data_IF_643216074032
#
_entry.id   IF_643216074032
#
_cell.length_a   1.000
_cell.length_b   1.000
_cell.length_c   1.000
_cell.angle_alpha   90.00
_cell.angle_beta   90.00
_cell.angle_gamma   90.00
#
_symmetry.space_group_name_H-M   'P 1'
#
loop_
_entity.id
_entity.type
_entity.pdbx_description
1 polymer ?
#
# COMPACT_ATOMS: atom_id res chain seq x y z
N UNK A 1 5.18 -15.74 -67.77
CA UNK A 1 6.16 -15.55 -66.60
C UNK A 1 4.92 -15.35 -65.59
N UNK A 2 4.49 -16.46 -64.70
CA UNK A 2 4.60 -16.48 -62.96
C UNK A 2 5.06 -16.19 -62.17
N UNK A 3 4.76 -15.31 -61.64
CA UNK A 3 5.44 -15.03 -59.83
C UNK A 3 4.95 -15.57 -58.80
N UNK A 4 5.02 -16.68 -58.69
CA UNK A 4 5.00 -17.38 -57.30
C UNK A 4 5.27 -16.01 -56.21
N UNK A 5 4.59 -15.78 -55.35
CA UNK A 5 4.87 -15.55 -53.77
C UNK A 5 4.79 -16.20 -53.22
N UNK A 6 5.22 -17.01 -52.08
CA UNK A 6 5.46 -18.03 -51.19
C UNK A 6 5.21 -16.92 -49.64
N UNK A 7 4.19 -16.75 -49.02
CA UNK A 7 3.79 -16.09 -47.96
C UNK A 7 5.07 -17.03 -46.62
N UNK A 8 5.69 -16.92 -46.48
CA UNK A 8 6.53 -17.43 -45.07
C UNK A 8 5.52 -16.91 -44.33
N UNK A 9 4.90 -17.84 -43.61
CA UNK A 9 4.13 -17.91 -42.20
C UNK A 9 5.92 -18.08 -41.40
N UNK A 10 6.13 -17.14 -40.94
CA UNK A 10 6.83 -17.19 -39.37
C UNK A 10 6.20 -17.16 -38.09
N UNK A 11 6.10 -18.51 -38.11
CA UNK A 11 6.12 -19.10 -36.71
C UNK A 11 7.37 -18.18 -35.71
N UNK A 12 7.09 -17.17 -34.98
CA UNK A 12 7.47 -16.59 -34.15
C UNK A 12 7.65 -17.66 -32.89
N UNK A 13 8.39 -18.13 -32.15
CA UNK A 13 8.32 -18.99 -31.37
C UNK A 13 7.74 -17.66 -30.01
N UNK A 14 6.86 -17.77 -29.16
CA UNK A 14 6.59 -17.34 -28.12
C UNK A 14 7.09 -17.35 -26.96
N UNK A 15 8.53 -16.28 -26.97
CA UNK A 15 9.53 -16.40 -26.45
C UNK A 15 8.53 -15.70 -24.91
N UNK A 16 8.05 -17.25 -24.16
CA UNK A 16 7.78 -16.83 -22.66
C UNK A 16 8.79 -16.03 -22.00
N UNK A 17 8.93 -14.23 -22.11
CA UNK A 17 9.44 -13.89 -21.22
C UNK A 17 9.39 -14.41 -19.91
N UNK A 18 9.92 -14.97 -19.06
CA UNK A 18 10.05 -15.36 -17.77
C UNK A 18 10.69 -13.95 -17.39
N UNK A 19 9.92 -12.81 -17.11
CA UNK A 19 10.26 -12.08 -16.32
C UNK A 19 10.75 -13.40 -14.99
N UNK A 20 12.16 -13.65 -14.76
CA UNK A 20 12.77 -13.93 -13.65
C UNK A 20 12.33 -12.36 -12.84
N UNK A 21 11.20 -13.10 -11.50
CA UNK A 21 11.24 -12.02 -10.89
C UNK A 21 13.06 -12.03 -10.14
N UNK A 22 13.82 -11.53 -10.53
CA UNK A 22 15.05 -11.29 -9.96
C UNK A 22 14.69 -11.58 -8.13
N UNK A 23 15.23 -12.17 -7.73
CA UNK A 23 14.47 -12.50 -6.23
C UNK A 23 15.25 -11.32 -6.03
N UNK A 24 15.26 -10.32 -4.99
CA UNK A 24 15.29 -8.99 -4.18
C UNK A 24 16.96 -10.14 -3.41
N UNK A 25 17.89 -9.94 -3.89
CA UNK A 25 18.89 -10.42 -3.42
C UNK A 25 18.79 -9.87 -1.82
N UNK A 26 19.15 -11.04 -1.00
CA UNK A 26 18.97 -10.14 0.20
C UNK A 26 20.10 -9.49 0.79
N UNK A 27 19.57 -7.70 1.16
CA UNK A 27 20.44 -7.08 0.98
C UNK A 27 20.91 -7.17 2.99
N UNK A 28 22.08 -7.24 2.48
CA UNK A 28 22.79 -7.20 4.23
C UNK A 28 23.02 -5.94 4.84
N UNK A 29 21.91 -5.93 5.99
CA UNK A 29 22.41 -5.15 6.91
C UNK A 29 23.36 -5.29 7.82
N UNK A 30 24.19 -3.82 8.45
CA UNK A 30 24.87 -4.06 9.60
C UNK A 30 23.71 -2.78 10.45
N UNK A 31 23.93 -4.10 11.97
CA UNK A 31 23.17 -2.92 12.71
C UNK A 31 24.51 -2.85 13.82
N UNK A 32 25.29 -1.48 14.51
CA UNK A 32 25.86 -1.15 15.46
C UNK A 32 26.09 0.06 15.91
N UNK A 33 26.70 0.33 16.79
CA UNK A 33 26.78 1.41 18.33
C UNK A 33 27.68 2.26 17.29
N UNK A 34 26.86 3.92 17.30
CA UNK A 34 27.52 4.43 17.53
C UNK A 34 28.31 5.46 18.55
N UNK A 35 28.99 6.50 18.10
CA UNK A 35 29.81 6.98 18.84
C UNK A 35 29.21 7.19 20.08
N UNK A 36 28.15 7.88 19.72
CA UNK A 36 27.34 8.75 21.23
C UNK A 36 26.27 7.50 21.81
N UNK A 37 26.60 5.99 21.38
CA UNK A 37 25.97 5.03 21.99
C UNK A 37 24.22 4.56 20.66
N UNK A 38 24.32 5.40 20.68
CA UNK A 38 22.77 5.23 19.07
C UNK A 38 23.02 3.96 18.63
N UNK A 39 22.16 3.56 18.03
CA UNK A 39 21.71 2.43 17.37
C UNK A 39 22.20 2.80 15.89
N UNK A 40 22.88 2.28 14.61
CA UNK A 40 23.75 3.04 13.31
C UNK A 40 22.79 1.71 13.00
N UNK A 41 22.49 1.78 11.77
CA UNK A 41 21.76 0.34 10.43
C UNK A 41 22.64 1.03 9.39
N UNK A 42 23.45 0.04 8.79
CA UNK A 42 23.75 0.63 7.45
C UNK A 42 23.88 -0.54 6.32
N UNK A 43 23.91 -0.48 4.84
CA UNK A 43 24.04 -1.21 4.06
C UNK A 43 25.50 -1.56 3.96
N UNK A 44 26.44 -0.93 5.10
CA UNK A 44 28.10 -1.40 4.46
C UNK A 44 28.16 -1.75 5.94
N UNK A 45 29.55 -2.53 6.23
CA UNK A 45 30.15 -2.58 7.64
C UNK A 45 30.41 -1.03 7.85
N UNK A 46 30.82 -1.34 9.56
CA UNK A 46 31.39 0.07 9.75
C UNK A 46 32.88 0.27 9.40
N UNK A 47 33.27 1.25 8.54
CA UNK A 47 34.74 1.16 8.38
C UNK A 47 35.67 1.05 9.28
N UNK A 48 35.22 1.89 10.56
CA UNK A 48 36.23 1.28 11.44
C UNK A 48 36.77 -0.37 12.38
N UNK A 49 35.87 -1.23 11.68
CA UNK A 49 36.07 -2.45 11.96
C UNK A 49 35.41 -2.55 13.37
N UNK A 50 34.70 -2.16 14.00
CA UNK A 50 33.73 -2.48 15.22
C UNK A 50 32.78 -3.03 14.90
N UNK A 51 32.43 -4.02 15.83
CA UNK A 51 31.35 -5.03 16.06
C UNK A 51 29.87 -4.81 15.73
N UNK A 52 29.09 -5.68 14.69
CA UNK A 52 28.38 -4.92 13.89
C UNK A 52 27.49 -6.69 13.95
N UNK A 53 25.85 -6.59 14.12
CA UNK A 53 25.25 -7.55 14.28
C UNK A 53 24.49 -7.52 12.28
N UNK A 54 25.46 -8.58 11.70
CA UNK A 54 24.56 -8.49 10.15
C UNK A 54 23.25 -9.20 10.19
N UNK A 55 22.38 -8.23 9.81
CA UNK A 55 21.09 -8.91 9.31
C UNK A 55 20.74 -9.31 7.90
N UNK A 56 19.91 -10.42 7.34
CA UNK A 56 19.78 -10.69 5.94
C UNK A 56 18.26 -10.10 5.89
N UNK A 57 18.44 -8.48 5.23
CA UNK A 57 16.57 -8.25 5.19
C UNK A 57 16.05 -9.18 4.49
N UNK A 58 14.96 -9.86 4.57
CA UNK A 58 14.38 -10.94 3.63
C UNK A 58 13.57 -9.89 2.56
N UNK A 59 12.76 -10.59 1.65
CA UNK A 59 12.12 -9.83 0.70
C UNK A 59 10.81 -9.23 1.50
N UNK A 60 10.30 -7.88 0.43
CA UNK A 60 9.48 -6.87 0.91
C UNK A 60 8.06 -7.90 0.46
N UNK A 61 7.39 -7.51 2.44
CA UNK A 61 6.15 -8.50 2.50
C UNK A 61 4.55 -7.15 2.32
N UNK A 62 4.50 -7.50 0.84
CA UNK A 62 4.05 -6.57 0.50
C UNK A 62 2.12 -7.07 0.69
N UNK A 63 0.87 -6.40 1.15
CA UNK A 63 -0.30 -7.02 1.21
C UNK A 63 -0.92 -8.35 0.52
N UNK A 64 -0.28 -8.11 -0.62
CA UNK A 64 -1.23 -9.37 -1.88
C UNK A 64 -0.78 -8.41 -2.74
N UNK A 65 -1.39 -9.13 -3.98
CA UNK A 65 -1.37 -8.54 -5.14
C UNK A 65 -3.47 -9.12 -6.08
N UNK A 66 -3.63 -8.40 -7.00
CA UNK A 66 -4.29 -8.39 -8.12
C UNK A 66 -4.07 -9.06 -9.31
N UNK A 67 -4.68 -10.20 -9.97
CA UNK A 67 -4.27 -10.46 -10.65
C UNK A 67 -5.68 -10.20 -11.85
N UNK A 68 -5.39 -9.83 -12.54
CA UNK A 68 -6.48 -10.04 -14.05
C UNK A 68 -6.00 -11.06 -15.35
N UNK A 69 -6.76 -12.20 -15.63
CA UNK A 69 -6.69 -12.97 -16.82
C UNK A 69 -7.34 -13.05 -17.65
N UNK A 70 -7.75 -13.42 -18.73
CA UNK A 70 -8.24 -13.72 -19.85
C UNK A 70 -8.35 -14.94 -20.35
N UNK A 71 -9.15 -15.86 -20.38
CA UNK A 71 -9.55 -17.24 -21.40
C UNK A 71 -10.28 -17.29 -22.51
N UNK A 72 -9.65 -17.90 -23.05
CA UNK A 72 -10.54 -18.25 -24.40
C UNK A 72 -11.45 -19.84 -24.02
N UNK A 73 -12.64 -19.54 -24.04
CA UNK A 73 -13.72 -20.65 -24.10
C UNK A 73 -14.15 -21.60 -24.71
N UNK A 74 -14.05 -21.05 -26.21
CA UNK A 74 -14.22 -21.69 -27.93
C UNK A 74 -15.09 -20.74 -28.27
N UNK A 75 -15.73 -20.36 -27.35
CA UNK A 75 -16.70 -19.12 -27.97
C UNK A 75 -16.73 -18.09 -27.64
N UNK A 76 -16.08 -17.37 -26.25
CA UNK A 76 -16.15 -16.13 -25.68
C UNK A 76 -14.98 -16.08 -25.50
N UNK A 77 -14.31 -15.14 -24.78
CA UNK A 77 -13.31 -14.59 -23.81
C UNK A 77 -13.64 -13.95 -22.39
N UNK A 78 -13.47 -14.85 -21.82
CA UNK A 78 -13.58 -14.58 -20.18
C UNK A 78 -12.83 -14.11 -19.64
N UNK A 79 -13.19 -12.97 -18.62
CA UNK A 79 -12.64 -12.08 -17.95
C UNK A 79 -12.39 -11.91 -16.53
N UNK A 80 -11.43 -12.90 -15.63
CA UNK A 80 -11.34 -13.01 -14.44
C UNK A 80 -10.16 -12.44 -13.41
N UNK A 81 -10.47 -11.59 -12.21
CA UNK A 81 -9.50 -11.10 -11.15
C UNK A 81 -9.62 -12.11 -9.85
N UNK A 82 -8.20 -11.95 -10.09
CA UNK A 82 -8.21 -12.47 -8.22
C UNK A 82 -7.44 -11.71 -7.65
N UNK A 83 -8.37 -11.73 -5.94
CA UNK A 83 -7.38 -10.51 -5.08
C UNK A 83 -6.96 -11.30 -4.46
N UNK A 84 -5.49 -11.13 -4.08
CA UNK A 84 -4.76 -11.73 -2.82
C UNK A 84 -4.95 -10.48 -1.75
N UNK A 85 -5.21 -9.92 -1.93
CA UNK A 85 -5.06 -8.54 -0.71
C UNK A 85 -6.23 -9.27 0.51
N UNK A 86 -5.56 -9.07 1.58
CA UNK A 86 -6.63 -8.68 2.84
C UNK A 86 -7.68 -7.39 3.03
N UNK A 87 -8.08 -6.83 1.90
CA UNK A 87 -8.71 -5.75 1.63
C UNK A 87 -9.78 -6.25 0.48
N UNK A 88 -10.94 -5.66 0.39
CA UNK A 88 -11.51 -5.27 -1.18
C UNK A 88 -10.88 -4.22 -1.98
N UNK A 89 -10.63 -4.56 -3.26
CA UNK A 89 -10.12 -3.52 -4.43
C UNK A 89 -11.16 -2.98 -5.50
N UNK A 90 -10.90 -1.95 -5.66
CA UNK A 90 -11.91 -1.65 -6.85
C UNK A 90 -10.90 -1.80 -7.73
N UNK A 91 -11.04 -2.01 -8.76
CA UNK A 91 -10.52 -2.61 -10.31
C UNK A 91 -11.43 -1.75 -11.23
N UNK A 92 -10.40 -0.67 -12.05
CA UNK A 92 -10.89 -0.59 -13.61
C UNK A 92 -10.06 -1.12 -14.56
N UNK A 93 -10.63 -1.54 -15.53
CA UNK A 93 -10.13 -2.09 -16.73
C UNK A 93 -10.45 -1.42 -17.73
N UNK A 94 -9.91 -1.68 -18.94
CA UNK A 94 -9.68 -0.39 -19.94
C UNK A 94 -8.75 -0.99 -21.47
N UNK A 95 -10.18 -1.50 -22.48
CA UNK A 95 -9.72 -2.12 -23.44
C UNK A 95 -9.05 -1.14 -24.37
N UNK A 96 -7.97 -1.47 -24.91
CA UNK A 96 -6.87 -0.76 -25.92
C UNK A 96 -7.00 -1.42 -27.27
N UNK A 97 -7.43 -2.42 -27.43
CA UNK A 97 -7.87 -2.37 -28.80
C UNK A 97 -9.13 -4.07 -28.81
N UNK A 98 -9.68 -4.23 -29.31
CA UNK A 98 -11.05 -5.57 -28.95
C UNK A 98 -11.01 -5.88 -30.69
N UNK A 99 -11.05 -7.51 -30.76
CA UNK A 99 -11.15 -7.91 -32.59
C UNK A 99 -11.79 -9.25 -31.92
N UNK A 100 -12.45 -9.43 -32.90
CA UNK A 100 -13.20 -10.92 -32.80
C UNK A 100 -14.32 -11.76 -31.81
N UNK A 101 -14.37 -10.69 -31.04
CA UNK A 101 -15.64 -10.83 -30.41
C UNK A 101 -16.52 -9.54 -30.40
N UNK A 102 -17.77 -9.66 -29.65
CA UNK A 102 -18.94 -8.63 -29.46
C UNK A 102 -18.46 -7.96 -27.84
N UNK A 103 -18.50 -6.50 -28.33
CA UNK A 103 -18.58 -5.11 -27.65
C UNK A 103 -19.67 -4.43 -27.14
N UNK A 104 -20.51 -4.51 -26.62
CA UNK A 104 -21.40 -4.05 -26.56
C UNK A 104 -21.69 -2.02 -26.47
N UNK A 105 -20.69 -2.00 -25.68
CA UNK A 105 -20.55 -0.61 -25.21
C UNK A 105 -18.80 -0.06 -24.89
N UNK A 106 -18.17 0.66 -26.15
CA UNK A 106 -16.84 0.98 -25.69
C UNK A 106 -16.69 2.22 -24.47
N UNK A 107 -17.84 2.97 -24.07
CA UNK A 107 -17.84 3.81 -23.78
C UNK A 107 -18.31 3.37 -21.78
N UNK A 108 -18.09 2.09 -21.34
CA UNK A 108 -18.23 2.15 -20.29
C UNK A 108 -17.57 1.92 -19.42
N UNK A 109 -17.74 1.87 -18.11
CA UNK A 109 -16.85 2.24 -16.67
C UNK A 109 -16.74 1.06 -16.37
N UNK A 110 -16.20 0.18 -16.89
CA UNK A 110 -15.32 -0.99 -16.39
C UNK A 110 -14.88 -1.01 -15.27
N UNK A 111 -15.74 -0.85 -14.10
CA UNK A 111 -15.42 -1.19 -12.67
C UNK A 111 -16.65 -2.05 -11.73
N UNK A 112 -15.57 -2.93 -10.88
CA UNK A 112 -15.87 -3.87 -9.96
C UNK A 112 -14.78 -3.66 -8.62
N UNK A 113 -15.93 -3.65 -7.58
CA UNK A 113 -15.37 -4.26 -6.37
C UNK A 113 -14.95 -5.70 -6.34
N UNK A 114 -13.93 -5.97 -5.79
CA UNK A 114 -13.45 -7.78 -5.77
C UNK A 114 -13.39 -7.63 -4.31
N UNK A 115 -13.57 -8.79 -3.47
CA UNK A 115 -14.08 -9.18 -2.50
C UNK A 115 -12.37 -8.99 -1.66
N UNK A 116 -12.20 -9.39 -0.64
CA UNK A 116 -11.18 -9.82 0.08
C UNK A 116 -10.72 -11.13 0.26
N UNK A 117 -9.03 -11.60 -0.72
CA UNK A 117 -8.66 -12.95 -0.71
C UNK A 117 -9.87 -13.80 -1.53
N UNK A 118 -10.52 -13.24 -2.55
CA UNK A 118 -11.64 -14.08 -3.39
C UNK A 118 -10.89 -13.79 -5.03
N UNK A 119 -12.12 -14.03 -5.89
CA UNK A 119 -12.06 -13.96 -7.22
C UNK A 119 -13.12 -13.81 -7.69
N UNK A 120 -13.27 -12.89 -8.85
CA UNK A 120 -14.64 -12.65 -9.63
C UNK A 120 -14.83 -12.78 -10.82
N UNK A 121 -15.84 -13.39 -11.82
CA UNK A 121 -15.55 -13.20 -12.97
C UNK A 121 -16.33 -11.93 -13.48
N UNK A 122 -15.55 -10.97 -14.39
CA UNK A 122 -15.53 -9.49 -14.50
C UNK A 122 -16.42 -9.71 -15.36
N UNK A 123 -16.60 -10.37 -16.91
CA UNK A 123 -17.11 -10.14 -17.97
C UNK A 123 -17.04 -11.20 -18.70
N UNK A 124 -17.94 -11.75 -19.17
CA UNK A 124 -17.16 -12.42 -20.71
C UNK A 124 -18.05 -12.02 -21.88
N UNK A 125 -17.07 -11.92 -23.41
CA UNK A 125 -17.04 -11.47 -24.33
C UNK A 125 -17.45 -12.28 -25.46
N UNK A 126 -18.52 -12.77 -26.02
CA UNK A 126 -18.60 -13.95 -27.05
C UNK A 126 -18.29 -13.58 -28.48
N UNK A 127 -17.41 -14.58 -28.95
CA UNK A 127 -16.82 -14.25 -30.58
C UNK A 127 -17.60 -14.32 -31.52
N UNK A 128 -17.47 -12.84 -32.28
CA UNK A 128 -18.06 -12.82 -33.55
C UNK A 128 -18.65 -14.03 -34.43
N UNK A 129 -17.58 -15.00 -34.23
CA UNK A 129 -17.59 -16.19 -35.33
C UNK A 129 -16.73 -17.46 -34.64
N UNK A 130 -17.29 -18.87 -34.62
CA UNK A 130 -16.14 -19.88 -34.26
C UNK A 130 -15.20 -20.18 -35.18
N UNK A 131 -14.79 -19.22 -36.30
CA UNK A 131 -13.85 -19.52 -36.83
C UNK A 131 -12.57 -18.15 -36.54
N UNK A 132 -13.17 -16.69 -35.85
CA UNK A 132 -12.17 -16.01 -35.76
C UNK A 132 -11.84 -16.55 -34.27
N UNK A 133 -10.23 -15.98 -34.03
CA UNK A 133 -9.15 -15.50 -33.08
C UNK A 133 -9.63 -14.72 -32.61
N UNK A 134 -9.89 -14.48 -31.57
CA UNK A 134 -10.45 -13.04 -30.74
C UNK A 134 -8.63 -12.47 -30.69
N UNK A 135 -8.70 -10.89 -30.36
CA UNK A 135 -7.44 -10.33 -30.41
C UNK A 135 -8.06 -9.26 -29.42
N UNK A 136 -7.45 -8.96 -27.77
CA UNK A 136 -7.79 -8.19 -27.15
C UNK A 136 -6.84 -7.56 -26.64
N UNK A 137 -6.24 -6.16 -26.27
CA UNK A 137 -5.15 -5.53 -25.82
C UNK A 137 -5.65 -4.73 -24.66
N UNK A 138 -5.71 -5.08 -23.15
CA UNK A 138 -6.25 -4.41 -22.24
C UNK A 138 -5.22 -3.84 -20.89
N UNK A 139 -5.98 -3.00 -20.02
CA UNK A 139 -4.68 -2.47 -19.51
C UNK A 139 -5.70 -2.42 -17.75
N UNK A 140 -5.35 -2.34 -16.96
CA UNK A 140 -5.79 -2.51 -15.41
C UNK A 140 -5.36 -1.61 -14.48
N UNK A 141 -6.11 -0.99 -13.45
CA UNK A 141 -5.14 -0.33 -12.57
C UNK A 141 -6.28 -0.61 -11.76
N UNK A 142 -5.97 -0.72 -10.09
CA UNK A 142 -6.47 -0.86 -8.50
C UNK A 142 -6.21 0.10 -7.63
N UNK A 143 -7.56 0.12 -6.58
CA UNK A 143 -7.10 0.80 -5.58
C UNK A 143 -8.03 -0.23 -4.36
N UNK A 144 -7.17 -0.43 -3.11
CA UNK A 144 -7.73 -0.59 -1.87
C UNK A 144 -8.96 -0.20 -1.40
N UNK A 145 -9.65 -0.72 -1.13
CA UNK A 145 -11.41 -0.20 -0.61
C UNK A 145 -12.38 -0.27 -1.51
N UNK A 146 -13.49 -0.52 -0.68
CA UNK A 146 -14.54 -0.63 -1.42
C UNK A 146 -15.19 1.08 -1.51
N UNK A 147 -15.63 1.64 -2.58
CA UNK A 147 -15.65 3.23 -2.93
C UNK A 147 -17.59 3.25 -2.26
N UNK A 148 -18.26 2.44 -2.16
CA UNK A 148 -19.56 1.95 -1.72
C UNK A 148 -19.73 1.90 -0.16
N UNK A 149 -18.68 1.87 0.96
CA UNK A 149 -18.71 2.01 1.95
C UNK A 149 -18.37 3.90 2.50
N UNK A 150 -19.41 4.26 3.37
CA UNK A 150 -19.39 5.27 4.10
C UNK A 150 -18.78 4.91 5.62
N UNK A 151 -17.82 6.23 5.78
CA UNK A 151 -16.72 6.24 6.72
C UNK A 151 -18.07 6.31 8.03
N UNK A 152 -17.63 5.94 9.40
CA UNK A 152 -18.74 5.87 10.51
C UNK A 152 -18.76 7.57 10.57
N UNK A 153 -20.05 7.89 11.29
CA UNK A 153 -20.28 9.45 11.53
C UNK A 153 -19.39 9.39 13.29
N UNK A 154 -18.64 10.42 13.16
CA UNK A 154 -18.18 10.59 14.56
C UNK A 154 -17.10 9.87 15.10
N UNK A 155 -16.48 9.18 14.45
CA UNK A 155 -15.50 8.13 14.50
C UNK A 155 -14.41 8.48 15.13
N UNK A 156 -14.00 8.43 16.64
CA UNK A 156 -12.74 8.51 16.91
C UNK A 156 -12.02 7.88 17.25
N UNK A 157 -10.58 8.32 17.08
CA UNK A 157 -9.37 6.59 16.84
C UNK A 157 -8.65 7.37 18.42
N UNK A 158 -8.08 6.54 18.73
CA UNK A 158 -7.39 6.52 19.46
C UNK A 158 -6.22 6.77 19.03
N UNK A 159 -5.06 8.04 20.19
CA UNK A 159 -3.88 8.49 19.65
C UNK A 159 -2.88 6.95 19.68
N UNK A 160 -1.82 6.93 18.37
CA UNK A 160 -1.40 5.99 17.65
C UNK A 160 0.05 5.78 18.90
N UNK A 161 0.11 5.76 19.97
CA UNK A 161 0.79 5.81 20.64
C UNK A 161 0.63 5.34 21.98
N UNK A 162 1.92 4.86 22.99
CA UNK A 162 1.79 4.37 24.29
C UNK A 162 0.76 4.81 25.11
N UNK A 163 0.01 4.45 25.88
CA UNK A 163 -0.41 4.99 26.96
C UNK A 163 0.54 5.54 28.01
N UNK A 164 -0.36 7.54 28.76
CA UNK A 164 0.73 8.01 29.11
C UNK A 164 1.72 8.43 28.79
N UNK A 165 2.22 8.29 27.25
CA UNK A 165 3.17 9.38 26.20
C UNK A 165 2.37 10.25 25.74
N UNK A 166 3.15 11.21 25.47
CA UNK A 166 2.46 12.43 24.63
C UNK A 166 3.91 13.41 23.68
N UNK A 167 3.03 13.39 22.40
CA UNK A 167 4.27 13.75 21.38
C UNK A 167 3.42 15.11 20.90
N UNK A 168 4.86 16.28 20.30
CA UNK A 168 4.07 17.36 19.48
C UNK A 168 3.60 16.80 17.89
N UNK A 169 3.09 17.52 17.51
CA UNK A 169 2.14 17.18 16.16
C UNK A 169 2.96 18.60 15.68
N UNK A 170 3.62 17.77 14.81
CA UNK A 170 5.01 18.85 14.15
C UNK A 170 3.42 19.45 12.44
N UNK A 171 2.95 18.46 12.09
CA UNK A 171 1.89 18.67 10.85
C UNK A 171 0.70 18.09 11.26
N UNK A 172 -0.46 19.02 10.35
CA UNK A 172 -1.68 18.54 10.62
C UNK A 172 -2.35 20.29 9.67
N UNK A 173 -3.83 19.17 9.09
CA UNK A 173 -4.50 20.02 8.51
C UNK A 173 -4.75 21.78 9.58
N UNK A 174 -4.94 22.71 8.96
CA UNK A 174 -4.27 23.38 7.77
C UNK A 174 -2.97 23.45 7.54
N UNK A 175 -2.34 23.41 8.74
CA UNK A 175 -0.79 23.95 8.80
C UNK A 175 -0.30 22.71 8.37
N UNK A 176 0.19 22.51 7.02
CA UNK A 176 1.03 21.22 6.83
C UNK A 176 1.89 21.57 5.52
N UNK A 177 3.08 21.59 5.80
CA UNK A 177 4.20 21.90 4.79
C UNK A 177 4.22 20.50 3.71
N UNK A 178 3.86 19.67 3.84
CA UNK A 178 4.17 18.06 2.97
C UNK A 178 2.85 17.69 2.45
N UNK A 179 1.78 18.17 3.16
CA UNK A 179 0.42 16.95 3.42
C UNK A 179 -0.61 17.76 2.80
N UNK A 180 0.17 17.51 0.79
CA UNK A 180 -0.38 18.94 -0.15
C UNK A 180 -1.45 17.98 -1.24
N UNK A 181 -1.37 16.57 -1.21
CA UNK A 181 -1.98 15.48 -1.69
C UNK A 181 -3.43 15.21 -1.25
N UNK A 182 -4.54 14.48 -2.03
CA UNK A 182 -5.49 13.84 -1.26
C UNK A 182 -5.85 13.09 -0.11
N UNK A 183 -4.47 12.42 -0.83
CA UNK A 183 -4.50 11.04 0.35
C UNK A 183 -3.97 11.29 2.04
N UNK A 184 -2.60 12.59 1.63
CA UNK A 184 -2.44 13.06 2.93
C UNK A 184 -2.62 14.46 3.26
N UNK A 185 -3.53 15.26 2.84
CA UNK A 185 -4.06 16.32 2.87
C UNK A 185 -4.52 16.23 4.51
N UNK A 186 -5.32 15.49 5.37
CA UNK A 186 -5.42 15.05 6.70
C UNK A 186 -4.84 14.22 7.48
N UNK A 187 -3.76 14.27 6.57
CA UNK A 187 -2.46 14.01 7.39
C UNK A 187 -1.69 14.21 9.14
N UNK A 188 -1.69 13.41 9.67
CA UNK A 188 -0.66 13.65 11.33
C UNK A 188 0.29 13.32 11.43
N UNK A 189 1.66 14.63 11.33
CA UNK A 189 2.77 14.20 12.06
C UNK A 189 3.31 14.16 13.53
N UNK A 190 3.26 13.01 14.21
CA UNK A 190 3.56 13.06 15.48
C UNK A 190 5.69 13.04 15.54
N UNK A 191 6.11 13.92 16.19
CA UNK A 191 7.12 13.95 16.19
C UNK A 191 7.86 12.96 17.08
N UNK A 192 8.31 11.45 17.19
CA UNK A 192 8.42 10.37 18.03
C UNK A 192 9.66 10.14 17.61
N UNK A 193 10.51 10.11 18.61
CA UNK A 193 11.81 9.65 18.51
C UNK A 193 12.04 7.95 17.86
N UNK A 194 13.26 7.54 16.79
CA UNK A 194 13.05 6.50 16.68
C UNK A 194 13.25 4.98 17.71
N UNK A 195 12.27 3.96 17.76
CA UNK A 195 11.75 3.50 18.39
C UNK A 195 10.85 3.16 19.41
N UNK A 196 10.39 4.48 19.46
CA UNK A 196 9.20 4.53 20.32
C UNK A 196 7.99 3.63 19.62
N UNK A 197 7.30 3.29 20.74
CA UNK A 197 5.69 2.52 20.55
C UNK A 197 4.57 3.03 19.74
N UNK A 198 4.28 2.28 18.10
CA UNK A 198 3.27 2.45 17.68
C UNK A 198 2.29 1.48 18.10
N UNK A 199 1.01 2.25 18.08
CA UNK A 199 -0.33 1.38 18.18
C UNK A 199 -0.99 1.11 17.71
N UNK A 200 -2.13 0.65 16.83
CA UNK A 200 -3.18 0.69 16.45
C UNK A 200 -4.16 1.64 16.91
N UNK A 201 -4.38 2.52 16.36
CA UNK A 201 -5.40 3.59 16.70
C UNK A 201 -7.29 3.02 16.79
N UNK A 202 -7.46 2.05 16.12
CA UNK A 202 -8.70 1.58 15.66
C UNK A 202 -8.56 0.01 15.32
N UNK A 203 -9.22 -0.68 16.00
CA UNK A 203 -9.77 -2.03 15.27
C UNK A 203 -9.72 -2.29 13.67
N UNK A 204 -9.47 -3.40 13.78
CA UNK A 204 -9.11 -3.60 12.07
C UNK A 204 -8.22 -4.94 11.68
N UNK A 205 -7.93 -5.14 10.09
CA UNK A 205 -7.41 -5.69 9.55
C UNK A 205 -6.71 -5.52 8.67
N UNK A 206 -4.98 -5.83 9.10
CA UNK A 206 -3.75 -5.42 8.78
C UNK A 206 -3.73 -5.90 7.09
N UNK A 207 -3.74 -5.23 6.03
CA UNK A 207 -3.67 -5.74 4.66
C UNK A 207 -2.57 -5.29 3.58
N UNK A 208 -2.23 -4.25 4.23
CA UNK A 208 -0.71 -3.87 3.61
C UNK A 208 0.18 -3.48 4.52
N UNK A 209 1.70 -4.13 4.27
CA UNK A 209 3.09 -3.99 5.34
C UNK A 209 4.18 -3.80 4.29
N UNK A 210 5.12 -3.00 4.49
CA UNK A 210 6.09 -2.60 3.79
C UNK A 210 7.27 -2.55 5.08
N UNK A 211 8.34 -3.31 5.19
CA UNK A 211 9.16 -3.42 6.52
C UNK A 211 10.65 -3.67 5.79
N UNK A 212 10.97 -3.35 5.05
CA UNK A 212 12.36 -3.58 4.32
C UNK A 212 13.47 -2.67 4.20
N UNK A 213 13.01 -1.68 3.97
CA UNK A 213 13.63 -0.11 4.08
C UNK A 213 14.01 0.52 5.11
N UNK A 214 15.34 0.68 5.21
CA UNK A 214 16.20 1.29 6.66
C UNK A 214 17.16 2.43 6.10
N UNK A 215 16.37 3.44 4.95
CA UNK A 215 16.71 4.02 4.54
C UNK A 215 15.79 5.32 4.76
N UNK A 216 16.36 6.55 4.87
CA UNK A 216 15.14 7.60 4.83
C UNK A 216 15.65 9.01 4.49
N UNK A 217 15.26 9.98 4.08
CA UNK A 217 15.74 11.76 3.97
C UNK A 217 14.77 12.32 3.28
N UNK A 218 15.76 13.64 3.11
CA UNK A 218 14.72 15.08 2.92
C UNK A 218 14.74 14.82 1.08
N UNK A 219 15.32 14.01 0.47
CA UNK A 219 14.81 14.15 -1.10
C UNK A 219 13.91 13.11 -2.00
N UNK A 220 12.64 13.58 -2.24
CA UNK A 220 11.57 12.96 -2.67
C UNK A 220 12.03 11.85 -3.35
N UNK A 221 12.26 12.25 -4.79
CA UNK A 221 12.64 11.18 -6.01
C UNK A 221 13.57 10.19 -5.24
N UNK A 222 14.33 10.29 -4.22
CA UNK A 222 15.52 9.08 -3.65
C UNK A 222 14.36 8.37 -2.97
N UNK A 223 13.66 9.33 -1.82
CA UNK A 223 13.04 8.35 -0.72
C UNK A 223 11.24 7.83 -0.49
N UNK A 224 10.66 8.96 -1.76
CA UNK A 224 9.08 8.20 -1.60
C UNK A 224 8.84 6.88 -1.80
N UNK A 225 9.33 6.22 -2.20
CA UNK A 225 8.80 4.79 -2.39
C UNK A 225 9.33 3.79 -1.30
N UNK A 226 10.40 4.30 -0.33
CA UNK A 226 11.06 3.79 0.69
C UNK A 226 10.65 4.08 2.39
N UNK A 227 9.22 4.39 2.57
CA UNK A 227 8.91 4.01 3.65
C UNK A 227 8.46 2.85 4.07
N UNK A 228 8.64 2.41 5.45
CA UNK A 228 8.29 1.28 6.00
C UNK A 228 6.78 2.02 6.72
N UNK A 229 5.67 1.16 6.41
CA UNK A 229 4.32 1.58 6.26
C UNK A 229 3.77 -0.16 7.38
N UNK A 230 2.34 0.39 7.69
CA UNK A 230 1.18 -0.62 8.18
C UNK A 230 0.09 -0.18 7.38
N UNK A 231 -0.94 -0.76 6.57
CA UNK A 231 -2.32 -0.70 6.96
C UNK A 231 -3.31 -0.92 7.01
N UNK A 232 -4.15 -0.33 7.72
CA UNK A 232 -5.68 -1.35 8.44
C UNK A 232 -6.82 -1.17 8.14
N UNK A 233 -7.36 -1.92 7.52
CA UNK A 233 -8.52 -1.85 7.24
C UNK A 233 -9.86 -1.83 8.07
N UNK A 234 -10.53 -1.00 8.33
CA UNK A 234 -11.54 -0.84 8.85
C UNK A 234 -12.95 -1.61 8.84
N UNK A 235 -13.77 -1.44 9.67
CA UNK A 235 -15.19 -1.98 9.46
C UNK A 235 -16.36 -1.29 8.46
N UNK A 236 -15.89 0.10 8.45
CA UNK A 236 -16.39 0.93 7.76
C UNK A 236 -15.64 1.18 6.36
N UNK A 237 -14.96 0.46 5.79
CA UNK A 237 -14.21 0.93 4.55
C UNK A 237 -12.93 1.60 4.88
N UNK A 238 -12.92 3.10 5.82
CA UNK A 238 -12.07 3.30 6.02
C UNK A 238 -10.74 2.36 6.13
N UNK A 239 -9.39 3.33 6.33
CA UNK A 239 -7.76 2.46 6.45
C UNK A 239 -7.09 3.37 7.05
N UNK A 240 -6.53 3.28 7.76
CA UNK A 240 -5.55 3.59 8.85
C UNK A 240 -4.25 3.55 8.17
N UNK A 241 -3.37 4.22 7.75
CA UNK A 241 -1.59 4.20 7.47
C UNK A 241 -1.00 4.64 8.69
N UNK A 242 0.34 4.28 8.71
CA UNK A 242 1.32 4.47 9.83
C UNK A 242 2.34 4.05 8.79
N UNK A 243 2.88 5.46 8.97
CA UNK A 243 4.63 5.26 8.02
C UNK A 243 5.48 5.48 8.55
N UNK A 244 6.66 5.71 7.95
CA UNK A 244 8.20 6.09 8.39
C UNK A 244 8.46 5.05 9.57
N UNK A 245 8.21 4.04 9.62
CA UNK A 245 8.37 2.94 10.59
C UNK A 245 9.51 2.68 10.55
N UNK A 246 10.07 2.35 11.68
CA UNK A 246 11.38 1.71 12.07
C UNK A 246 11.65 0.47 11.48
N UNK A 247 12.93 0.08 11.02
CA UNK A 247 13.04 -1.21 10.38
C UNK A 247 13.03 -2.09 11.24
N UNK A 248 12.32 -3.52 10.89
CA UNK A 248 12.88 -4.82 11.58
C UNK A 248 11.96 -4.57 12.81
N UNK A 249 11.53 -3.75 12.94
CA UNK A 249 10.21 -3.11 14.09
C UNK A 249 8.77 -3.89 13.85
N UNK A 250 8.27 -4.15 12.84
CA UNK A 250 6.92 -4.43 12.49
C UNK A 250 6.83 -5.84 12.64
N UNK A 251 5.54 -5.94 13.83
CA UNK A 251 5.18 -7.08 14.26
C UNK A 251 4.06 -8.04 14.10
N UNK A 252 3.03 -7.13 12.82
CA UNK A 252 2.34 -7.36 12.54
C UNK A 252 2.03 -7.96 11.01
N UNK A 253 0.99 -8.60 10.32
CA UNK A 253 1.31 -9.12 8.56
C UNK A 253 0.07 -8.90 8.12
N UNK A 254 0.06 -9.06 6.96
CA UNK A 254 -1.25 -8.79 5.77
C UNK A 254 -2.28 -10.22 6.75
N UNK A 255 -3.30 -9.57 7.42
CA UNK A 255 -4.53 -10.83 7.35
C UNK A 255 -4.49 -10.36 8.66
N UNK A 256 -3.40 -10.08 9.88
CA UNK A 256 -3.51 -10.17 11.19
C UNK A 256 -5.14 -9.30 11.65
N UNK A 257 -6.18 -9.37 12.80
CA UNK A 257 -6.48 -8.80 13.24
C UNK A 257 -5.88 -8.13 14.52
N UNK A 258 -6.23 -6.58 14.74
CA UNK A 258 -5.47 -5.88 15.53
C UNK A 258 -6.40 -5.13 16.29
N UNK A 259 -6.78 -4.73 18.01
CA UNK A 259 -7.20 -4.33 18.21
C UNK A 259 -6.91 -2.85 19.18
N UNK A 260 -7.72 -2.03 19.17
CA UNK A 260 -7.15 -0.34 19.16
C UNK A 260 -6.38 -0.55 20.42
N UNK A 261 -5.15 0.02 20.26
CA UNK A 261 -3.89 0.30 21.59
C UNK A 261 -2.91 -0.87 21.80
N UNK A 262 -3.39 -1.83 20.57
CA UNK A 262 -2.33 -3.21 20.09
C UNK A 262 -1.27 -2.84 19.68
N UNK A 263 0.14 -2.99 20.17
CA UNK A 263 1.54 -2.73 19.37
C UNK A 263 1.38 -3.38 17.82
N UNK A 264 2.34 -2.64 16.76
CA UNK A 264 2.11 -2.89 15.57
C UNK A 264 3.77 -2.41 15.25
N UNK A 265 4.35 -1.63 15.36
CA UNK A 265 5.70 -1.27 15.06
C UNK A 265 6.52 -0.31 16.00
N UNK A 266 7.39 0.25 15.80
CA UNK A 266 8.22 1.40 16.44
C UNK A 266 8.10 2.21 15.39
N UNK A 267 7.83 3.62 15.81
CA UNK A 267 8.00 4.68 14.82
C UNK A 267 9.74 5.00 14.58
N UNK A 268 10.15 5.46 13.37
CA UNK A 268 11.29 5.46 12.55
C UNK A 268 11.79 6.76 11.84
N UNK A 269 12.29 6.55 11.06
CA UNK A 269 12.56 7.82 9.99
C UNK A 269 13.33 7.16 8.48
N UNK A 270 12.39 6.05 8.18
CA UNK A 270 12.01 5.72 6.75
C UNK A 270 11.37 6.34 5.18
N UNK A 271 11.52 6.29 4.70
CA UNK A 271 11.42 6.82 3.28
C UNK A 271 11.60 8.56 2.77
N UNK A 272 10.75 8.95 2.68
CA UNK A 272 11.12 10.36 2.48
C UNK A 272 10.84 11.39 3.65
N UNK A 273 11.51 12.09 4.47
CA UNK A 273 11.53 12.58 5.96
C UNK A 273 12.22 13.53 6.09
N UNK A 274 12.20 14.48 6.96
CA UNK A 274 12.76 15.78 7.61
C UNK A 274 13.61 15.45 9.20
N UNK A 275 13.26 14.42 9.50
CA UNK A 275 13.58 13.86 10.83
C UNK A 275 12.59 12.94 11.68
N UNK A 276 12.90 11.93 12.35
CA UNK A 276 12.03 11.05 13.11
C UNK A 276 10.46 11.52 13.30
N UNK A 277 9.91 10.65 13.14
CA UNK A 277 8.18 10.85 13.13
C UNK A 277 7.50 9.96 12.81
N UNK A 278 5.90 9.78 13.54
CA UNK A 278 5.25 8.79 13.19
C UNK A 278 4.25 9.53 12.04
N UNK A 279 3.64 9.54 10.62
CA UNK A 279 2.90 9.70 9.79
C UNK A 279 2.23 9.17 10.02
N UNK A 280 0.81 9.61 10.60
CA UNK A 280 -0.81 8.76 10.52
C UNK A 280 -1.89 9.67 9.68
N UNK A 281 -2.63 8.78 9.26
CA UNK A 281 -3.68 9.35 8.26
C UNK A 281 -4.42 8.28 7.94
N UNK A 282 -5.91 8.45 8.13
CA UNK A 282 -7.03 8.27 7.83
C UNK A 282 -7.67 8.16 6.70
N UNK A 283 -7.36 7.20 5.62
CA UNK A 283 -8.13 6.95 4.19
C UNK A 283 -9.35 5.92 4.11
N UNK A 284 -9.83 6.39 2.61
CA UNK A 284 -10.61 5.83 1.77
C UNK A 284 -10.83 5.44 0.33
N UNK A 285 -11.16 4.92 -0.46
CA UNK A 285 -11.08 4.95 -1.66
C UNK A 285 -12.48 5.49 -2.25
N UNK A 286 -12.82 6.62 -2.88
CA UNK A 286 -13.88 7.12 -3.29
C UNK A 286 -14.00 7.02 -5.01
N UNK A 287 -14.12 6.05 -5.27
CA UNK A 287 -13.88 5.81 -6.92
C UNK A 287 -13.03 5.85 -7.75
N UNK A 288 -11.87 4.63 -7.32
CA UNK A 288 -10.58 5.05 -8.46
C UNK A 288 -9.49 6.16 -7.49
N UNK A 289 -9.83 6.80 -6.45
CA UNK A 289 -9.21 7.80 -5.87
C UNK A 289 -8.75 7.43 -4.39
N UNK A 290 -8.14 7.49 -3.76
CA UNK A 290 -7.75 7.47 -2.35
C UNK A 290 -7.94 9.12 -1.93
N UNK A 291 -8.64 9.52 -0.80
CA UNK A 291 -8.64 10.55 0.39
C UNK A 291 -8.27 10.46 1.31
N UNK A 292 -7.50 11.43 2.06
CA UNK A 292 -7.79 11.12 3.45
C UNK A 292 -8.58 12.28 4.15
N UNK A 293 -8.86 11.44 5.50
CA UNK A 293 -10.24 12.24 5.86
C UNK A 293 -9.37 12.77 7.04
N UNK A 294 -10.67 13.60 7.53
CA UNK A 294 -9.97 14.88 9.10
C UNK A 294 -10.22 13.67 10.10
N UNK A 295 -9.20 13.33 11.12
CA UNK A 295 -8.90 12.35 12.05
C UNK A 295 -9.46 13.27 13.47
N UNK A 296 -10.67 12.22 14.12
CA UNK A 296 -10.35 13.05 15.61
C UNK A 296 -10.04 12.12 16.27
N UNK A 297 -9.31 12.54 17.18
CA UNK A 297 -8.59 11.53 18.59
C UNK A 297 -9.19 11.42 19.45
N UNK A 298 -9.25 10.57 20.79
CA UNK A 298 -10.26 10.48 21.82
C UNK A 298 -8.97 10.83 22.75
N UNK A 299 -9.73 11.95 23.56
CA UNK A 299 -9.01 12.56 25.00
C UNK A 299 -9.30 11.89 26.17
N UNK A 300 -8.62 13.34 27.22
CA UNK A 300 -9.29 12.65 28.27
C UNK A 300 -10.90 12.16 28.54
N UNK A 301 -11.33 10.87 28.97
CA UNK A 301 -12.80 10.64 29.53
C UNK A 301 -13.42 10.54 27.91
N UNK A 302 -12.74 10.42 26.93
CA UNK A 302 -13.28 9.82 25.71
C UNK A 302 -13.62 10.99 24.68
N UNK A 303 -13.47 12.50 25.44
CA UNK A 303 -13.85 13.46 24.37
C UNK A 303 -13.32 13.39 23.11
N UNK A 304 -13.98 14.10 21.87
CA UNK A 304 -12.99 14.24 20.68
C UNK A 304 -12.48 15.37 20.37
N UNK A 305 -10.83 14.92 20.22
CA UNK A 305 -9.62 16.17 19.63
C UNK A 305 -9.44 16.03 18.41
N UNK A 306 -9.46 17.57 18.16
CA UNK A 306 -8.60 17.21 17.24
C UNK A 306 -7.23 17.52 17.10
N UNK A 307 -6.47 17.12 16.41
CA UNK A 307 -5.28 17.45 15.91
C UNK A 307 -4.53 19.21 15.54
N UNK A 308 -3.57 19.67 16.40
CA UNK A 308 -3.22 21.17 15.89
C UNK A 308 -1.91 21.32 15.66
N UNK A 309 -0.73 21.29 14.52
CA UNK A 309 0.19 21.80 14.74
C UNK A 309 0.56 22.54 15.90
N UNK A 310 2.02 22.00 16.30
CA UNK A 310 2.26 22.99 17.49
C UNK A 310 1.71 22.25 18.98
N UNK A 311 0.72 21.46 18.95
CA UNK A 311 0.36 21.17 20.13
C UNK A 311 0.81 19.66 20.61
N UNK A 312 0.47 19.45 21.95
CA UNK A 312 1.13 17.85 21.94
C UNK A 312 -0.28 17.06 22.31
N UNK A 313 -0.40 16.05 21.49
CA UNK A 313 -1.45 14.86 21.83
C UNK A 313 -1.17 13.82 22.96
N UNK A 314 -1.43 13.46 23.98
CA UNK A 314 -1.63 12.78 24.84
C UNK A 314 -2.36 11.23 25.01
N UNK A 315 -1.94 10.42 24.82
CA UNK A 315 -2.70 8.58 25.29
C UNK A 315 -3.34 8.06 25.80
N UNK A 316 -4.46 8.29 26.18
CA UNK A 316 -5.11 7.82 27.37
C UNK A 316 -6.01 6.59 26.81
N UNK A 317 -6.25 5.90 27.79
CA UNK A 317 -7.18 4.66 28.17
C UNK A 317 -8.34 4.50 27.16
#
# INVERSE_FOLDING_TARGET
MARNRKLATLLLPFLAALLACAGAAAQSMYKYRGENGEWIYSDRPPDDGRESEVRNVGGEVRGGSLEVTDEFTGNAVRFVARNRYHAPVELSLVFRSITGVEYPHPDDDLRWVIPARSSLDLLELPTLSALDVPAISYEWVYLPGDPALEPEPGQTYRVPFAVGTSFLVTQSYPDSATHLTRDSMYAVDFAMPVGTDVVAARDGVVFDVASTNFKGGPDEDEYASLANLVRILHDDGTFAVYAHLNWNTIRVRPGDRVRAGEYIADSGNTGFTSGPHLHFAVQRNLGMRVESLPVTFRGRGGEPVAASSGARLISYN
#
